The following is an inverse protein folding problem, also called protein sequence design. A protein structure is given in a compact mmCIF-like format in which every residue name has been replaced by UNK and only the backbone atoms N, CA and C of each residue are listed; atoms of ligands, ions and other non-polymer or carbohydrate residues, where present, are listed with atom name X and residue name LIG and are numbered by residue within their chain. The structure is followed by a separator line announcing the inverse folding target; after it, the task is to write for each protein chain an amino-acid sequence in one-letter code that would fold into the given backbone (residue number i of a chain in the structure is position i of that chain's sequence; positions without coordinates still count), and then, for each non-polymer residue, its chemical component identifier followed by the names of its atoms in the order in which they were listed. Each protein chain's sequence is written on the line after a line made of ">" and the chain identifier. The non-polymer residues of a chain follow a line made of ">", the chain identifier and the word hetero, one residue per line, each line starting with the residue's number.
data_IF_084245305030
#
_entry.id   IF_084245305030
#
_cell.length_a   1.000
_cell.length_b   1.000
_cell.length_c   1.000
_cell.angle_alpha   90.00
_cell.angle_beta   90.00
_cell.angle_gamma   90.00
#
_symmetry.space_group_name_H-M   'P 1'
#
loop_
_entity.id
_entity.type
_entity.pdbx_description
1 polymer ?
#
# COMPACT_ATOMS: atom_id res chain seq x y z
N UNK A 1 -18.38 3.49 -15.08
CA UNK A 1 -17.46 2.42 -15.47
C UNK A 1 -16.26 2.15 -13.28
N UNK A 2 -16.29 1.07 -12.97
CA UNK A 2 -15.67 1.16 -11.27
C UNK A 2 -14.15 0.58 -12.09
N UNK A 3 -13.38 1.52 -11.38
CA UNK A 3 -11.80 1.38 -11.78
C UNK A 3 -11.29 0.07 -10.39
N UNK A 4 -10.70 -1.06 -11.05
CA UNK A 4 -10.75 -1.97 -9.83
C UNK A 4 -9.90 -1.53 -9.49
N UNK A 5 -8.85 -2.66 -8.18
CA UNK A 5 -7.82 -1.96 -7.39
C UNK A 5 -6.31 -2.13 -8.27
N UNK A 6 -7.07 -3.26 -9.22
CA UNK A 6 -5.58 -4.05 -9.67
C UNK A 6 -4.69 -2.49 -10.85
N UNK A 7 -6.36 -2.15 -11.16
CA UNK A 7 -5.80 -0.34 -11.80
C UNK A 7 -5.63 0.61 -11.38
N UNK A 8 -6.01 1.13 -10.24
CA UNK A 8 -5.58 1.67 -9.46
C UNK A 8 -4.10 1.46 -9.02
N UNK A 9 -3.99 0.41 -8.76
CA UNK A 9 -2.05 -0.11 -8.52
C UNK A 9 -1.48 0.37 -9.60
N UNK A 10 -1.95 -0.33 -10.49
CA UNK A 10 -0.93 -0.41 -12.23
C UNK A 10 -0.79 1.50 -12.71
N UNK A 11 -1.97 2.26 -12.46
CA UNK A 11 -1.80 3.59 -12.62
C UNK A 11 -1.17 4.28 -11.44
N UNK A 12 -0.79 3.72 -10.08
CA UNK A 12 0.49 4.16 -9.42
C UNK A 12 1.56 4.11 -9.67
N UNK A 13 1.80 3.03 -9.99
CA UNK A 13 3.33 2.61 -10.88
C UNK A 13 3.44 3.41 -11.95
N UNK A 14 2.63 3.99 -12.79
CA UNK A 14 3.04 4.18 -14.09
C UNK A 14 3.16 5.97 -13.51
N UNK A 15 2.65 6.76 -12.65
CA UNK A 15 2.97 7.65 -12.71
C UNK A 15 3.97 7.90 -11.86
N UNK A 16 4.40 6.41 -11.13
CA UNK A 16 5.54 6.67 -10.42
C UNK A 16 6.62 6.34 -11.38
N UNK A 17 6.37 6.16 -12.38
CA UNK A 17 7.45 5.67 -13.53
C UNK A 17 8.76 4.21 -13.31
N UNK A 18 8.01 3.25 -12.40
CA UNK A 18 8.13 1.99 -11.94
C UNK A 18 7.68 1.22 -13.38
N UNK A 19 8.44 1.02 -13.83
CA UNK A 19 8.17 -0.39 -14.96
C UNK A 19 7.82 -1.80 -14.43
N UNK A 20 6.36 -2.15 -13.87
CA UNK A 20 6.30 -2.98 -13.04
C UNK A 20 5.20 -3.28 -13.40
N UNK A 21 4.63 -4.27 -13.58
CA UNK A 21 3.03 -5.38 -13.64
C UNK A 21 2.63 -4.97 -12.15
N UNK A 22 1.40 -4.53 -11.65
CA UNK A 22 0.68 -4.47 -10.60
C UNK A 22 0.45 -6.08 -9.77
N UNK A 23 0.81 -6.55 -8.68
CA UNK A 23 0.40 -7.78 -8.11
C UNK A 23 -0.76 -7.76 -7.83
N UNK A 24 -1.45 -8.99 -7.51
CA UNK A 24 -3.01 -8.95 -7.03
C UNK A 24 -2.92 -7.89 -5.91
N UNK A 25 -3.93 -7.29 -5.68
CA UNK A 25 -4.70 -6.33 -4.77
C UNK A 25 -5.95 -6.80 -4.65
N UNK A 26 -5.97 -7.09 -3.48
CA UNK A 26 -7.46 -7.73 -2.77
C UNK A 26 -7.80 -6.81 -1.36
N UNK A 27 -9.42 -6.75 -1.32
CA UNK A 27 -10.16 -6.55 -0.33
C UNK A 27 -9.82 -7.47 1.15
N UNK A 28 -9.63 -7.64 2.11
CA UNK A 28 -9.48 -8.28 3.03
C UNK A 28 -10.74 -7.98 4.31
N UNK A 29 -11.69 -8.81 4.60
CA UNK A 29 -12.78 -8.24 5.53
C UNK A 29 -12.30 -8.36 7.19
N UNK A 30 -11.83 -9.35 7.25
CA UNK A 30 -11.45 -10.22 8.46
C UNK A 30 -9.36 -8.71 9.21
N UNK A 31 -9.10 -8.12 8.10
CA UNK A 31 -7.96 -7.60 8.48
C UNK A 31 -8.55 -6.32 9.19
N UNK A 32 -8.27 -6.04 10.79
CA UNK A 32 -8.70 -4.95 10.98
C UNK A 32 -7.46 -4.40 12.11
N UNK A 33 -6.54 -4.75 11.97
CA UNK A 33 -5.15 -4.20 12.48
C UNK A 33 -4.39 -3.15 12.15
N UNK A 34 -4.36 -3.25 10.92
CA UNK A 34 -3.35 -2.50 9.59
C UNK A 34 -4.23 -2.75 8.46
N UNK A 35 -4.10 -1.09 8.46
CA UNK A 35 -5.03 -0.57 7.03
C UNK A 35 -4.79 -1.52 6.15
N UNK A 36 -2.85 -1.81 5.59
CA UNK A 36 -2.81 -2.24 4.09
C UNK A 36 -1.78 -3.51 4.64
N UNK A 37 -0.95 -4.47 4.10
CA UNK A 37 -0.11 -5.06 3.98
C UNK A 37 0.26 -5.90 2.68
N UNK A 38 1.46 -5.80 2.52
CA UNK A 38 2.30 -6.52 1.37
C UNK A 38 2.64 -7.67 1.97
N UNK A 39 2.17 -8.77 1.69
CA UNK A 39 2.64 -10.38 1.94
C UNK A 39 3.38 -11.07 0.67
N UNK A 40 4.57 -11.56 0.74
CA UNK A 40 4.98 -12.63 -0.27
C UNK A 40 4.58 -14.29 0.29
N UNK A 41 3.83 -14.86 -0.31
CA UNK A 41 3.88 -16.50 0.14
C UNK A 41 4.94 -17.04 -0.75
N UNK A 42 4.98 -18.52 -0.32
CA UNK A 42 5.74 -19.21 -1.22
C UNK A 42 5.10 -20.58 -1.44
N UNK A 43 4.81 -21.44 -2.76
CA UNK A 43 4.04 -22.20 -2.55
C UNK A 43 4.44 -23.73 -2.91
N UNK A 44 3.31 -24.76 -3.14
CA UNK A 44 4.19 -25.60 -2.42
C UNK A 44 5.32 -26.36 -4.06
N UNK A 45 5.74 -25.28 -4.80
CA UNK A 45 6.45 -25.59 -5.70
C UNK A 45 7.66 -24.67 -5.96
N UNK A 46 7.66 -23.96 -4.34
CA UNK A 46 8.69 -23.43 -4.56
C UNK A 46 8.50 -21.59 -4.89
N UNK A 47 7.87 -21.14 -5.38
CA UNK A 47 7.36 -20.20 -6.16
C UNK A 47 6.74 -19.48 -5.15
N UNK A 48 7.38 -17.74 -5.23
CA UNK A 48 7.06 -16.95 -5.02
C UNK A 48 5.60 -15.92 -4.93
N UNK A 49 4.85 -15.58 -4.06
CA UNK A 49 3.50 -14.83 -5.06
C UNK A 49 3.46 -13.57 -4.06
N UNK A 50 3.17 -13.05 -4.43
CA UNK A 50 3.20 -11.06 -3.90
C UNK A 50 1.63 -10.79 -4.05
N UNK A 51 1.19 -10.14 -2.80
CA UNK A 51 0.11 -9.42 -2.66
C UNK A 51 0.09 -8.60 -1.52
N UNK A 52 -0.98 -7.57 -2.08
CA UNK A 52 -0.95 -6.53 -1.31
C UNK A 52 -2.93 -7.02 -0.43
N UNK A 53 -3.13 -6.71 0.72
CA UNK A 53 -4.47 -6.89 1.03
C UNK A 53 -4.83 -5.33 1.40
N UNK A 54 -5.73 -4.90 1.58
CA UNK A 54 -6.42 -3.56 2.15
C UNK A 54 -7.53 -4.02 2.58
N UNK A 55 -7.46 -3.22 4.34
CA UNK A 55 -8.30 -3.47 5.12
C UNK A 55 -10.08 -3.00 4.73
N UNK A 56 -10.39 -3.97 5.03
CA UNK A 56 -12.24 -3.24 4.45
C UNK A 56 -12.95 -2.52 5.43
N UNK A 57 -12.56 -2.98 7.48
CA UNK A 57 -12.78 -2.71 8.21
C UNK A 57 -12.39 -0.88 8.62
N UNK A 58 -11.18 -1.17 8.17
CA UNK A 58 -10.22 0.01 8.18
C UNK A 58 -10.83 1.56 7.08
N UNK A 59 -10.67 0.66 5.99
CA UNK A 59 -10.49 1.37 4.63
C UNK A 59 -12.05 2.33 4.30
N UNK A 60 -13.07 1.17 4.00
CA UNK A 60 -14.18 1.09 4.11
C UNK A 60 -15.55 2.30 5.01
N UNK A 61 -14.71 2.61 5.74
CA UNK A 61 -15.33 3.48 7.05
C UNK A 61 -16.04 4.78 6.57
N UNK A 62 -17.13 5.13 6.74
CA UNK A 62 -17.88 6.32 6.50
C UNK A 62 -17.89 7.41 8.05
N UNK A 63 -17.23 7.35 8.67
CA UNK A 63 -17.08 7.43 9.81
C UNK A 63 -16.49 8.43 10.54
N UNK A 64 -15.43 8.71 9.48
CA UNK A 64 -13.96 9.62 10.18
C UNK A 64 -14.32 10.81 9.92
N UNK A 65 -14.11 11.38 11.30
CA UNK A 65 -13.41 12.86 10.91
C UNK A 65 -12.45 13.47 9.87
N UNK A 66 -12.66 14.72 9.36
CA UNK A 66 -12.08 14.77 8.12
C UNK A 66 -11.09 15.73 8.88
N UNK A 67 -9.66 16.50 8.11
CA UNK A 67 -8.66 15.49 7.62
C UNK A 67 -8.58 14.38 8.89
N UNK A 68 -7.76 13.56 7.97
CA UNK A 68 -7.03 11.90 8.10
C UNK A 68 -5.78 12.46 8.11
N UNK A 69 -4.57 11.92 8.81
CA UNK A 69 -3.43 12.06 8.34
C UNK A 69 -2.83 10.82 8.39
N UNK A 70 -2.25 10.45 6.68
CA UNK A 70 -2.04 9.10 6.27
C UNK A 70 -0.99 9.25 5.77
N UNK A 71 0.02 7.91 5.77
CA UNK A 71 1.81 8.28 5.34
C UNK A 71 1.94 9.95 5.87
N UNK A 72 2.10 10.58 6.45
CA UNK A 72 1.81 12.15 7.12
C UNK A 72 1.24 13.28 6.13
N UNK A 73 0.25 12.68 5.45
CA UNK A 73 -0.16 13.33 4.32
C UNK A 73 -1.58 13.57 4.85
N UNK A 74 -1.79 15.21 4.48
CA UNK A 74 -3.56 14.96 4.91
C UNK A 74 -4.50 14.72 3.58
N UNK A 75 -5.21 13.61 4.24
CA UNK A 75 -6.66 13.14 3.39
C UNK A 75 -8.03 13.47 3.64
N UNK A 76 -8.31 14.19 2.36
CA UNK A 76 -10.09 14.87 2.74
C UNK A 76 -10.85 13.90 2.31
N UNK A 77 -10.89 12.50 2.21
CA UNK A 77 -11.92 11.36 1.99
C UNK A 77 -11.63 10.04 1.65
N UNK A 78 -12.51 8.70 1.79
CA UNK A 78 -11.89 7.87 1.95
C UNK A 78 -10.81 7.21 0.63
N UNK A 79 -11.18 7.90 -0.57
CA UNK A 79 -10.84 7.33 -1.63
C UNK A 79 -8.94 8.52 -1.17
N UNK A 80 -9.24 9.11 -0.95
CA UNK A 80 -7.27 9.63 -0.36
C UNK A 80 -6.92 8.80 0.23
N UNK A 81 -7.54 8.04 1.35
CA UNK A 81 -6.68 7.20 2.36
C UNK A 81 -6.58 6.26 1.20
N UNK A 82 -6.99 5.39 0.94
CA UNK A 82 -7.10 4.25 -0.06
C UNK A 82 -5.82 4.62 -0.72
N UNK A 83 -5.77 5.47 -1.55
CA UNK A 83 -4.92 5.66 -2.50
C UNK A 83 -3.31 5.99 -1.75
N UNK A 84 -3.36 6.68 -0.47
CA UNK A 84 -2.13 6.33 0.44
C UNK A 84 -1.58 5.64 0.76
N UNK A 85 -2.04 4.48 1.18
CA UNK A 85 -2.41 3.43 1.76
C UNK A 85 -1.66 2.25 0.61
N UNK A 86 -2.48 2.45 -0.92
CA UNK A 86 -1.71 1.47 -1.73
C UNK A 86 -0.65 1.92 -2.33
N UNK A 87 -0.16 2.90 -2.21
CA UNK A 87 1.23 3.36 -2.76
C UNK A 87 2.06 2.82 -1.53
N UNK A 88 1.55 3.37 -0.23
CA UNK A 88 2.41 1.97 0.99
C UNK A 88 3.01 1.18 0.20
N UNK A 89 2.22 -0.02 0.41
CA UNK A 89 2.29 -1.02 0.16
C UNK A 89 3.03 -1.18 -1.33
N UNK A 90 2.47 -0.54 -2.55
CA UNK A 90 3.16 -1.00 -3.52
C UNK A 90 4.65 -0.38 -3.43
N UNK A 91 5.20 0.38 -2.62
CA UNK A 91 7.17 0.61 -2.28
C UNK A 91 7.29 -1.02 -1.77
N UNK A 92 6.79 -1.69 -0.62
CA UNK A 92 7.09 -2.95 -0.40
C UNK A 92 7.19 -3.66 -1.65
N UNK A 93 6.48 -3.79 -2.49
CA UNK A 93 6.24 -4.54 -3.76
C UNK A 93 7.37 -4.18 -4.66
N UNK A 94 7.88 -2.93 -4.85
CA UNK A 94 8.96 -2.88 -5.58
C UNK A 94 9.97 -3.02 -4.95
N UNK A 95 10.14 -2.92 -3.55
CA UNK A 95 11.91 -3.02 -3.58
C UNK A 95 11.96 -4.47 -3.11
N UNK A 96 10.69 -5.54 -3.09
CA UNK A 96 10.51 -6.45 -2.98
C UNK A 96 11.20 -7.16 -4.59
N UNK A 97 10.56 -6.63 -5.71
CA UNK A 97 10.76 -6.50 -7.18
C UNK A 97 12.04 -6.61 -7.68
N UNK A 98 12.94 -5.78 -7.03
CA UNK A 98 13.99 -5.09 -7.19
C UNK A 98 15.37 -5.72 -6.13
N UNK A 99 14.65 -7.15 -6.25
CA UNK A 99 15.20 -7.79 -4.93
C UNK A 99 16.31 -7.50 -3.80
N UNK A 100 15.66 -6.38 -3.61
CA UNK A 100 16.03 -5.49 -2.05
C UNK A 100 15.87 -6.77 -1.06
N UNK A 101 17.03 -7.19 0.11
CA UNK A 101 16.22 -8.46 0.68
C UNK A 101 15.72 -7.48 2.30
N UNK A 102 15.82 -6.23 2.23
CA UNK A 102 14.94 -5.48 3.05
C UNK A 102 13.94 -4.55 2.43
N UNK A 103 12.68 -4.74 2.53
CA UNK A 103 11.53 -4.32 1.29
C UNK A 103 10.84 -4.26 2.72
N UNK A 104 10.98 -3.77 4.38
CA UNK A 104 10.03 -3.39 5.03
C UNK A 104 10.33 -1.51 5.24
N UNK A 105 10.71 -1.12 5.91
CA UNK A 105 10.77 0.28 6.42
C UNK A 105 12.01 1.05 6.24
N UNK A 106 12.56 0.63 5.50
CA UNK A 106 14.29 1.13 5.35
C UNK A 106 14.39 2.06 4.92
N UNK A 107 15.80 2.60 5.42
CA UNK A 107 15.85 4.21 4.52
C UNK A 107 15.81 4.30 3.23
N UNK A 108 15.82 2.90 1.90
CA UNK A 108 15.34 2.79 0.99
C UNK A 108 13.67 2.83 0.60
N UNK A 109 13.61 2.46 1.44
CA UNK A 109 11.73 2.43 1.42
C UNK A 109 11.04 4.03 1.46
N UNK A 110 11.92 4.92 2.98
CA UNK A 110 11.59 6.37 3.01
C UNK A 110 11.68 7.06 2.00
N UNK A 111 13.00 6.87 0.80
CA UNK A 111 13.24 7.44 -0.08
C UNK A 111 12.46 7.45 -1.28
N UNK A 112 12.33 6.42 -1.48
CA UNK A 112 11.30 6.18 -2.69
C UNK A 112 9.99 6.74 -1.99
N UNK A 113 9.25 6.28 -1.20
CA UNK A 113 7.88 6.98 -0.53
C UNK A 113 7.91 8.61 -0.68
N UNK A 114 8.97 9.36 -0.19
CA UNK A 114 9.22 10.74 -0.56
C UNK A 114 9.23 11.23 -1.66
N UNK A 115 9.97 10.56 -2.88
CA UNK A 115 10.17 10.91 -3.98
C UNK A 115 9.23 10.26 -5.54
N UNK A 116 8.53 9.30 -4.93
CA UNK A 116 7.39 9.14 -5.96
C UNK A 116 6.57 9.61 -5.30
N UNK A 117 5.79 9.70 -4.07
CA UNK A 117 4.64 10.27 -3.73
C UNK A 117 4.56 11.34 -2.76
N UNK A 118 5.85 11.79 -2.20
CA UNK A 118 6.16 13.01 -1.42
C UNK A 118 5.46 12.40 0.34
N UNK A 119 5.20 10.77 0.36
CA UNK A 119 4.94 10.64 1.81
C UNK A 119 5.32 11.18 3.03
N UNK A 120 5.15 11.72 4.39
CA UNK A 120 5.86 12.26 5.10
C UNK A 120 6.40 11.71 5.86
N UNK A 121 5.86 10.30 6.26
CA UNK A 121 5.97 9.10 6.97
C UNK A 121 5.89 8.26 6.96
N UNK A 122 7.04 6.68 7.18
CA UNK A 122 6.81 5.46 7.07
C UNK A 122 5.98 4.79 7.33
N UNK A 123 4.69 5.69 8.20
CA UNK A 123 3.43 4.66 8.62
C UNK A 123 2.23 4.71 8.52
N UNK A 124 1.56 3.94 8.27
CA UNK A 124 0.24 4.32 8.12
C UNK A 124 -0.38 5.42 8.44
N UNK A 125 -0.05 5.32 10.01
CA UNK A 125 -1.28 6.36 11.03
C UNK A 125 -2.51 5.60 11.02
N UNK A 126 -2.81 5.10 10.25
CA UNK A 126 -4.48 3.90 10.99
C UNK A 126 -4.28 2.40 11.35
N UNK A 127 -4.96 2.25 12.21
CA UNK A 127 -5.05 1.01 12.97
C UNK A 127 -4.10 0.86 13.91
N UNK A 128 -3.64 -0.31 14.85
CA UNK A 128 -2.73 -0.45 15.41
C UNK A 128 -1.60 -1.39 15.02
N UNK A 129 -1.77 -1.73 13.71
CA UNK A 129 -0.33 -2.45 13.34
C UNK A 129 0.37 -1.95 12.41
N UNK A 130 1.79 -1.16 11.88
CA UNK A 130 2.11 -1.28 10.73
C UNK A 130 2.31 -2.48 9.66
N UNK A 131 1.79 -2.02 8.53
CA UNK A 131 1.66 -2.87 7.67
C UNK A 131 2.55 -2.70 6.50
#
# INVERSE_FOLDING_TARGET
>A
MTITLRQKAQAILREAGWAIAPPPVIWSPRMARCAGLFVVEKDARGKWHPEIRLSIPLLRRRDWPWPQQVCGMNCHDPEQVQVRILEHELIHYKLWMDGDKNWGHSERFRQLAWDAFGHQSITHGIGTEPG
#
